data_IF_959783543922
#
_entry.id   IF_959783543922
#
_cell.length_a   1.000
_cell.length_b   1.000
_cell.length_c   1.000
_cell.angle_alpha   90.00
_cell.angle_beta   90.00
_cell.angle_gamma   90.00
#
_symmetry.space_group_name_H-M   'P 1'
#
loop_
_entity.id
_entity.type
_entity.pdbx_description
1 polymer ?
#
# COMPACT_ATOMS: atom_id res chain seq x y z
N UNK A 1 18.45 -3.32 8.10
CA UNK A 1 17.34 -2.77 6.65
C UNK A 1 15.81 -2.71 7.53
N UNK A 2 15.39 -1.46 7.15
CA UNK A 2 13.78 -1.52 7.36
C UNK A 2 12.97 -2.50 6.71
N UNK A 3 12.52 -3.84 7.07
CA UNK A 3 11.66 -4.69 6.46
C UNK A 3 10.14 -4.58 6.53
N UNK A 4 9.74 -3.25 5.97
CA UNK A 4 8.38 -2.64 5.75
C UNK A 4 8.00 -2.73 4.22
N UNK A 5 6.46 -3.14 4.51
CA UNK A 5 6.25 -2.95 3.19
C UNK A 5 4.95 -1.90 3.40
N UNK A 6 4.62 -1.47 2.15
CA UNK A 6 3.55 0.02 2.75
C UNK A 6 2.39 -0.53 1.22
N UNK A 7 1.22 -0.71 2.45
CA UNK A 7 0.02 -1.32 1.41
C UNK A 7 -1.08 -0.02 0.83
N UNK A 8 -1.22 0.03 -0.19
CA UNK A 8 -2.36 1.44 -0.82
C UNK A 8 -3.69 0.75 -0.71
N UNK A 9 -4.89 1.37 0.02
CA UNK A 9 -5.99 0.55 0.18
C UNK A 9 -6.94 1.12 -0.46
N UNK A 10 -8.26 0.93 -1.22
CA UNK A 10 -9.25 1.61 -1.77
C UNK A 10 -10.20 0.98 -1.37
N UNK A 11 -11.19 1.41 -0.30
CA UNK A 11 -12.30 0.96 0.51
C UNK A 11 -11.97 -0.73 1.06
N UNK A 12 -10.75 -0.85 1.62
CA UNK A 12 -10.39 -2.06 2.45
C UNK A 12 -9.53 -2.88 1.52
N UNK A 13 -9.52 -2.54 0.63
CA UNK A 13 -9.09 -3.71 -0.90
C UNK A 13 -7.67 -2.93 -0.82
N UNK A 14 -6.69 -4.47 -1.43
CA UNK A 14 -5.13 -3.98 -1.31
C UNK A 14 -5.01 -3.15 -2.98
N UNK A 15 -5.12 -2.18 -2.99
CA UNK A 15 -5.02 -2.10 -5.21
C UNK A 15 -3.59 -1.79 -5.19
N UNK A 16 -2.02 -1.77 -4.55
CA UNK A 16 -0.83 -1.94 -4.81
C UNK A 16 -0.08 -2.14 -3.48
N UNK A 17 1.20 -1.93 -3.79
CA UNK A 17 1.98 -2.72 -2.77
C UNK A 17 3.43 -2.21 -2.83
N UNK A 18 4.32 -1.58 -2.20
CA UNK A 18 5.31 -0.86 -2.20
C UNK A 18 6.50 -1.24 -1.04
N UNK A 19 7.89 -1.06 -1.65
CA UNK A 19 8.83 -1.22 -0.41
C UNK A 19 9.13 0.15 0.10
N UNK A 20 8.30 1.23 -0.68
CA UNK A 20 9.25 2.42 0.47
C UNK A 20 8.31 3.40 0.05
N UNK A 21 8.24 3.87 1.58
CA UNK A 21 6.60 4.76 1.92
C UNK A 21 6.49 6.20 0.68
N UNK A 22 7.80 6.31 0.30
CA UNK A 22 8.25 7.88 -0.84
C UNK A 22 6.92 7.07 -2.04
N UNK A 23 7.25 5.60 -2.06
CA UNK A 23 6.56 5.88 -3.43
C UNK A 23 4.86 5.80 -3.55
N UNK A 24 4.55 4.95 -2.05
CA UNK A 24 2.92 4.69 -2.15
C UNK A 24 2.75 6.33 -1.68
N UNK A 25 3.56 7.39 -1.32
CA UNK A 25 2.84 8.35 -1.20
C UNK A 25 2.53 9.53 -2.53
N UNK A 26 3.98 8.88 -3.54
CA UNK A 26 3.74 9.49 -4.99
C UNK A 26 2.83 8.73 -5.39
N UNK A 27 2.42 7.64 -5.65
CA UNK A 27 1.00 6.88 -5.86
C UNK A 27 -0.27 7.68 -5.38
N UNK A 28 -0.45 7.88 -4.03
CA UNK A 28 -1.55 8.67 -3.74
C UNK A 28 -1.74 9.72 -4.66
N UNK A 29 -0.65 10.60 -4.04
CA UNK A 29 -0.60 12.39 -4.96
C UNK A 29 -0.95 12.47 -6.43
N UNK A 30 -0.39 11.31 -7.01
CA UNK A 30 -0.55 10.93 -8.59
C UNK A 30 -2.15 10.75 -8.96
N UNK A 31 -2.72 9.38 -7.65
CA UNK A 31 -3.97 9.11 -7.91
C UNK A 31 -5.16 10.64 -7.48
N UNK A 32 -4.59 11.52 -6.84
CA UNK A 32 -5.45 12.40 -5.99
C UNK A 32 -5.16 13.78 -7.11
N UNK A 33 -4.50 13.49 -8.55
CA UNK A 33 -4.61 14.49 -9.70
C UNK A 33 -5.82 13.88 -10.61
N UNK A 34 -6.19 13.08 -10.69
CA UNK A 34 -6.82 12.04 -11.97
C UNK A 34 -8.70 11.58 -11.16
N UNK A 35 -8.24 11.21 -9.88
CA UNK A 35 -9.74 10.83 -9.23
C UNK A 35 -10.06 11.23 -7.72
N UNK A 36 -11.03 11.64 -7.30
CA UNK A 36 -11.60 12.17 -5.99
C UNK A 36 -11.55 10.98 -4.87
N UNK A 37 -11.20 9.37 -5.58
CA UNK A 37 -11.33 8.47 -4.64
C UNK A 37 -10.11 8.59 -2.94
N UNK A 38 -10.38 8.39 -2.21
CA UNK A 38 -10.03 8.55 -1.14
C UNK A 38 -9.09 6.92 -0.91
N UNK A 39 -7.25 7.12 -0.47
CA UNK A 39 -6.89 6.17 -0.60
C UNK A 39 -5.88 6.05 0.57
N UNK A 40 -5.88 4.78 1.33
CA UNK A 40 -4.97 4.62 2.50
C UNK A 40 -3.99 4.48 2.48
N UNK A 41 -3.01 4.47 2.92
CA UNK A 41 -1.67 3.88 2.98
C UNK A 41 -1.04 2.92 4.98
N UNK A 42 -0.92 1.67 4.56
CA UNK A 42 -0.79 0.74 5.82
C UNK A 42 0.64 0.61 5.62
N UNK A 43 1.26 0.44 7.32
CA UNK A 43 2.56 0.24 7.05
C UNK A 43 2.43 -1.23 7.55
N UNK A 44 3.24 -2.52 6.92
CA UNK A 44 2.76 -4.03 7.52
C UNK A 44 4.58 -4.16 7.50
N UNK A 45 4.41 -5.42 8.53
CA UNK A 45 6.42 -6.00 8.22
C UNK A 45 5.98 -6.61 7.10
N UNK A 46 7.27 -6.74 6.65
CA UNK A 46 7.49 -7.73 5.69
C UNK A 46 7.25 -9.07 5.73
N UNK A 47 7.89 -9.90 7.18
CA UNK A 47 7.44 -11.27 7.43
C UNK A 47 5.94 -11.38 7.88
N UNK A 48 5.16 -10.66 8.68
CA UNK A 48 3.72 -10.35 8.78
C UNK A 48 3.18 -11.02 7.52
N UNK A 49 3.34 -9.59 6.22
CA UNK A 49 2.97 -9.91 4.95
C UNK A 49 3.20 -11.13 4.52
N UNK A 50 4.54 -11.67 4.28
CA UNK A 50 4.83 -12.86 3.58
C UNK A 50 4.33 -14.29 4.19
N UNK A 51 3.76 -14.23 5.41
CA UNK A 51 2.61 -14.92 6.44
C UNK A 51 0.96 -15.27 6.21
N UNK A 52 0.93 -14.13 5.78
CA UNK A 52 -0.54 -13.68 5.53
C UNK A 52 -1.13 -15.04 3.88
N UNK A 53 -2.21 -15.78 4.09
CA UNK A 53 -2.78 -16.62 3.18
C UNK A 53 -3.14 -15.91 2.10
N UNK A 54 -2.61 -15.86 0.97
CA UNK A 54 -3.13 -15.53 -0.46
C UNK A 54 -4.35 -16.08 -0.92
N UNK A 55 -5.47 -15.58 -0.92
CA UNK A 55 -6.32 -16.09 -1.95
C UNK A 55 -6.09 -15.87 -3.54
N UNK A 56 -5.61 -16.70 -4.34
CA UNK A 56 -4.98 -16.94 -5.73
C UNK A 56 -6.81 -17.10 -6.25
#
# INVERSE_FOLDING_TARGET
>A
MQKKIYRVLENDEVIAVFNRRKYANDFVDYQATISETIFEIEEVDLADWLIQPRDF
#
